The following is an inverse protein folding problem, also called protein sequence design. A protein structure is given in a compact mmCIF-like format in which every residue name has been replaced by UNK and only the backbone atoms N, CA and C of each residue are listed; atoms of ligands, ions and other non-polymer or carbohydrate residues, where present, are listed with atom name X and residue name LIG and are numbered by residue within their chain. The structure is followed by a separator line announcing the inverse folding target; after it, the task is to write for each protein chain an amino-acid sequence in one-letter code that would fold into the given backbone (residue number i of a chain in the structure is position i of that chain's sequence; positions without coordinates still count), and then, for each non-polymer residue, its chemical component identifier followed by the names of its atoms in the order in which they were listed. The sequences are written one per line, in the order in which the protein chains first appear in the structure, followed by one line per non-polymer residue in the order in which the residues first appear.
data_IF_310359587625
#
_entry.id   IF_310359587625
#
_cell.length_a   1.000
_cell.length_b   1.000
_cell.length_c   1.000
_cell.angle_alpha   90.00
_cell.angle_beta   90.00
_cell.angle_gamma   90.00
#
_symmetry.space_group_name_H-M   'P 1'
#
loop_
_entity.id
_entity.type
_entity.pdbx_description
1 polymer ?
#
# COMPACT_ATOMS: atom_id res chain seq x y z
N UNK A 1 9.96 -34.70 30.99
CA UNK A 1 10.21 -35.07 29.56
C UNK A 1 9.96 -33.89 28.63
N UNK A 2 10.58 -32.47 27.99
CA UNK A 2 10.26 -31.71 27.29
C UNK A 2 10.02 -32.23 25.86
N UNK A 3 9.21 -31.92 25.14
CA UNK A 3 8.96 -31.91 23.88
C UNK A 3 9.25 -30.41 23.62
N UNK A 4 10.58 -29.93 22.67
CA UNK A 4 10.44 -28.92 22.30
C UNK A 4 9.96 -28.54 21.31
N UNK A 5 9.90 -27.20 20.91
CA UNK A 5 9.05 -26.92 19.92
C UNK A 5 9.86 -26.72 18.44
N UNK A 6 9.43 -27.97 17.95
CA UNK A 6 9.91 -28.02 16.51
C UNK A 6 9.53 -27.29 15.46
N UNK A 7 8.43 -26.16 15.71
CA UNK A 7 7.42 -25.80 14.30
C UNK A 7 7.84 -24.76 14.21
N UNK A 8 8.99 -23.91 14.56
CA UNK A 8 9.46 -22.46 14.60
C UNK A 8 10.65 -22.41 13.96
N UNK A 9 11.27 -23.26 14.08
CA UNK A 9 12.65 -23.70 12.86
C UNK A 9 12.39 -23.58 11.55
N UNK A 10 11.46 -24.71 11.11
CA UNK A 10 11.34 -25.15 10.06
C UNK A 10 10.03 -24.20 8.75
N UNK A 11 9.47 -23.48 9.92
CA UNK A 11 8.99 -21.87 8.85
C UNK A 11 9.84 -21.04 8.51
N UNK A 12 10.83 -20.62 10.05
CA UNK A 12 12.12 -19.41 9.42
C UNK A 12 12.96 -20.26 8.03
N UNK A 13 13.34 -21.28 8.51
CA UNK A 13 14.50 -21.65 7.10
C UNK A 13 13.45 -22.17 6.26
N UNK A 14 12.12 -22.40 5.86
CA UNK A 14 11.60 -22.12 4.10
C UNK A 14 11.84 -20.91 3.89
N UNK A 15 10.88 -19.87 4.92
CA UNK A 15 11.20 -18.18 4.97
C UNK A 15 12.26 -17.70 4.21
N UNK A 16 13.09 -17.92 4.64
CA UNK A 16 14.85 -17.59 4.35
C UNK A 16 15.31 -17.84 3.12
N UNK A 17 15.04 -19.22 2.49
CA UNK A 17 15.51 -19.71 1.80
C UNK A 17 14.82 -19.22 0.50
N UNK A 18 13.89 -19.28 0.62
CA UNK A 18 13.00 -18.56 -0.61
C UNK A 18 13.04 -16.95 -1.20
N UNK A 19 13.52 -16.20 0.48
CA UNK A 19 14.41 -14.86 -0.45
C UNK A 19 16.15 -14.90 -0.69
N UNK A 20 16.21 -16.28 -0.36
CA UNK A 20 17.74 -16.50 -0.93
C UNK A 20 17.65 -17.17 -2.81
N UNK A 21 16.82 -17.76 -2.47
CA UNK A 21 16.25 -18.01 -4.30
C UNK A 21 15.59 -16.58 -5.10
N UNK A 22 15.03 -15.97 -4.38
CA UNK A 22 14.36 -14.21 -4.84
C UNK A 22 15.44 -13.58 -5.40
N UNK A 23 16.58 -13.47 -4.36
CA UNK A 23 17.86 -12.79 -4.33
C UNK A 23 18.73 -13.16 -5.42
N UNK A 24 18.85 -14.60 -5.97
CA UNK A 24 19.90 -15.11 -6.74
C UNK A 24 19.32 -14.92 -8.01
N UNK A 25 17.37 -14.72 -8.22
CA UNK A 25 17.24 -14.76 -9.20
C UNK A 25 17.29 -13.07 -9.81
N UNK A 26 16.62 -12.33 -8.80
CA UNK A 26 16.85 -11.03 -9.09
C UNK A 26 18.20 -9.98 -9.34
N UNK A 27 19.40 -11.02 -9.03
CA UNK A 27 20.67 -10.67 -9.61
C UNK A 27 21.23 -11.04 -10.62
N UNK A 28 20.28 -12.05 -11.21
CA UNK A 28 20.27 -11.96 -12.84
C UNK A 28 19.63 -11.07 -13.86
N UNK A 29 19.42 -10.16 -13.19
CA UNK A 29 18.78 -8.65 -14.22
C UNK A 29 19.67 -7.50 -13.62
N UNK A 30 20.10 -6.96 -11.93
CA UNK A 30 20.89 -6.55 -11.55
C UNK A 30 20.52 -6.51 -10.17
N UNK A 31 22.09 -6.15 -9.42
CA UNK A 31 22.22 -6.44 -8.11
C UNK A 31 21.14 -5.15 -7.61
N UNK A 32 20.09 -4.34 -8.22
CA UNK A 32 19.24 -3.37 -7.43
C UNK A 32 17.89 -3.48 -8.27
N UNK A 33 17.50 -4.42 -8.69
CA UNK A 33 16.13 -5.07 -9.32
C UNK A 33 15.42 -5.77 -8.48
N UNK A 34 14.13 -5.20 -8.30
CA UNK A 34 13.04 -5.18 -7.18
C UNK A 34 11.82 -5.33 -7.94
N UNK A 35 11.08 -6.52 -7.50
CA UNK A 35 9.76 -6.86 -8.46
C UNK A 35 8.47 -5.59 -7.62
N UNK A 36 9.02 -5.37 -6.72
CA UNK A 36 7.84 -4.61 -5.58
C UNK A 36 7.84 -3.10 -6.10
N UNK A 37 8.84 -2.91 -6.84
CA UNK A 37 8.79 -1.36 -7.73
C UNK A 37 7.64 -1.86 -8.60
N UNK A 38 7.46 -2.66 -9.45
CA UNK A 38 6.32 -2.73 -10.45
C UNK A 38 5.10 -3.23 -9.55
N UNK A 39 5.19 -4.13 -8.72
CA UNK A 39 3.80 -5.44 -8.59
C UNK A 39 3.35 -4.43 -7.53
N UNK A 40 3.70 -3.95 -6.52
CA UNK A 40 2.93 -2.82 -5.06
C UNK A 40 3.14 -1.69 -4.93
N UNK A 41 2.09 -1.11 -4.41
CA UNK A 41 1.66 0.66 -4.24
C UNK A 41 0.81 0.45 -3.23
N UNK A 42 0.89 1.54 -2.32
CA UNK A 42 0.51 2.16 -1.11
C UNK A 42 0.36 3.55 -1.95
N UNK A 43 -1.42 3.64 -2.07
CA UNK A 43 -1.87 5.13 -2.58
C UNK A 43 -2.94 5.83 -1.38
N UNK A 44 -2.14 6.98 -1.44
CA UNK A 44 -2.84 8.11 -0.48
C UNK A 44 -3.59 9.04 -0.86
N UNK A 45 -5.01 8.78 -0.94
CA UNK A 45 -6.00 9.04 -2.22
C UNK A 45 -6.31 10.89 -2.04
N UNK A 46 -5.78 10.81 -0.05
CA UNK A 46 -6.14 12.32 0.40
C UNK A 46 -5.59 13.48 -0.38
N UNK A 47 -4.24 12.51 -0.61
CA UNK A 47 -3.29 13.76 -0.61
C UNK A 47 -2.23 13.43 -1.85
N UNK A 48 -3.16 12.64 -2.70
CA UNK A 48 -2.38 12.08 -4.57
C UNK A 48 -0.81 11.75 -4.27
N UNK A 49 -1.13 10.98 -3.10
CA UNK A 49 0.38 10.62 -2.80
C UNK A 49 0.32 9.13 -2.79
N UNK A 50 1.72 8.85 -3.40
CA UNK A 50 1.78 7.03 -3.45
C UNK A 50 3.19 6.89 -2.96
N UNK A 51 3.53 5.40 -3.20
CA UNK A 51 5.03 4.97 -2.65
C UNK A 51 4.87 3.76 -3.35
N UNK A 52 5.59 2.92 -3.49
CA UNK A 52 6.00 1.08 -4.22
C UNK A 52 5.95 0.32 -2.66
N UNK A 53 6.64 0.70 -1.96
CA UNK A 53 6.51 -0.15 -0.26
C UNK A 53 6.38 0.60 0.96
N UNK A 54 6.76 0.50 1.75
CA UNK A 54 6.88 1.10 2.96
C UNK A 54 8.28 2.02 3.55
N UNK A 55 9.54 1.75 2.82
CA UNK A 55 10.41 2.60 2.78
C UNK A 55 10.90 3.86 1.65
N UNK A 56 10.20 3.91 0.67
CA UNK A 56 10.67 5.13 -0.06
C UNK A 56 9.77 6.30 0.45
N UNK A 57 9.94 7.45 0.18
CA UNK A 57 9.14 8.77 0.58
C UNK A 57 8.22 8.34 -0.38
N UNK A 58 7.33 9.07 -0.13
CA UNK A 58 5.83 9.28 -1.01
C UNK A 58 6.27 10.43 -1.92
N UNK A 59 5.59 9.99 -3.41
CA UNK A 59 5.65 10.89 -4.57
C UNK A 59 4.80 11.50 -4.82
N UNK A 60 4.10 12.79 -5.30
CA UNK A 60 3.52 13.41 -6.46
C UNK A 60 2.92 12.38 -7.25
N UNK A 61 1.35 12.40 -7.73
CA UNK A 61 0.83 11.94 -8.29
C UNK A 61 0.04 12.76 -9.23
N UNK A 62 0.77 13.24 -9.99
CA UNK A 62 0.48 14.86 -11.29
C UNK A 62 -1.20 14.23 -11.73
N UNK A 63 -1.97 15.12 -11.16
CA UNK A 63 -3.60 15.30 -11.51
C UNK A 63 -4.05 15.51 -13.08
N UNK A 64 -3.11 16.07 -13.53
CA UNK A 64 -3.19 16.05 -15.04
C UNK A 64 -2.98 14.57 -15.88
N UNK A 65 -2.07 13.77 -15.16
CA UNK A 65 -1.85 12.67 -15.58
C UNK A 65 -2.81 11.51 -16.02
N UNK A 66 -3.99 11.99 -14.70
CA UNK A 66 -5.12 11.10 -14.41
C UNK A 66 -5.83 10.90 -15.53
N UNK A 67 -6.36 12.26 -16.19
CA UNK A 67 -7.34 12.52 -17.08
C UNK A 67 -7.50 11.36 -17.82
N UNK A 68 -6.62 10.94 -18.41
CA UNK A 68 -6.75 9.50 -19.67
C UNK A 68 -5.98 8.42 -19.65
N UNK A 69 -5.83 8.48 -18.08
CA UNK A 69 -4.51 6.88 -17.47
C UNK A 69 -4.65 7.01 -16.33
N UNK A 70 -5.65 6.66 -15.91
CA UNK A 70 -6.01 6.15 -14.57
C UNK A 70 -4.91 5.86 -13.74
N UNK A 71 -4.24 4.48 -14.70
CA UNK A 71 -3.05 3.97 -14.13
C UNK A 71 -2.34 4.53 -13.59
N UNK A 72 -1.82 5.86 -13.63
CA UNK A 72 -0.89 6.54 -13.69
C UNK A 72 -0.91 6.95 -11.93
N UNK A 73 -2.14 6.58 -11.23
CA UNK A 73 -1.82 6.20 -9.72
C UNK A 73 -0.83 5.49 -9.60
N UNK A 74 -0.64 4.19 -9.73
CA UNK A 74 0.56 3.49 -10.16
C UNK A 74 2.21 3.63 -10.70
N UNK A 75 1.91 4.27 -11.99
CA UNK A 75 2.41 4.25 -12.80
C UNK A 75 3.19 5.58 -13.50
N UNK A 76 3.77 6.36 -12.14
CA UNK A 76 3.64 7.73 -11.87
C UNK A 76 5.43 7.80 -13.55
N UNK A 77 5.66 8.91 -13.86
CA UNK A 77 6.48 9.21 -14.30
C UNK A 77 7.94 8.45 -13.42
N UNK A 78 7.88 9.31 -12.44
CA UNK A 78 9.07 9.21 -11.49
C UNK A 78 9.21 7.51 -10.58
N UNK A 79 8.59 6.64 -10.83
CA UNK A 79 8.30 5.36 -10.27
C UNK A 79 9.08 4.74 -11.71
N UNK A 80 8.53 5.19 -13.15
CA UNK A 80 9.29 4.72 -14.00
C UNK A 80 11.05 4.78 -14.52
N UNK A 81 11.63 6.17 -14.23
CA UNK A 81 12.57 6.32 -13.72
C UNK A 81 13.25 5.76 -12.67
N UNK A 82 12.59 5.58 -11.61
CA UNK A 82 13.47 4.43 -10.16
C UNK A 82 13.80 3.20 -11.02
N UNK A 83 12.28 2.54 -11.51
CA UNK A 83 12.66 1.12 -12.44
C UNK A 83 13.57 1.23 -13.28
N UNK A 84 13.87 2.41 -14.39
CA UNK A 84 14.97 2.12 -15.10
C UNK A 84 16.59 2.43 -14.58
N UNK A 85 16.99 3.20 -13.81
CA UNK A 85 17.95 2.83 -12.50
C UNK A 85 18.46 1.65 -12.37
N UNK A 86 17.13 0.99 -11.41
CA UNK A 86 17.36 -0.30 -11.18
C UNK A 86 17.37 -1.56 -12.09
N UNK A 87 17.14 -1.59 -13.48
CA UNK A 87 17.79 -2.35 -14.70
C UNK A 87 18.61 -1.68 -15.06
N UNK A 88 19.20 -1.02 -14.69
CA UNK A 88 20.66 -0.30 -14.91
C UNK A 88 21.77 -0.78 -13.94
N UNK A 89 21.49 -1.47 -12.70
CA UNK A 89 22.21 -2.04 -11.65
C UNK A 89 22.19 -0.51 -10.83
N UNK A 90 21.49 0.26 -10.78
CA UNK A 90 21.83 1.73 -10.10
C UNK A 90 21.16 1.54 -8.70
N UNK A 91 21.71 2.28 -7.94
CA UNK A 91 20.90 1.71 -6.31
C UNK A 91 20.54 3.34 -6.32
N UNK A 92 18.93 3.33 -6.52
CA UNK A 92 17.91 5.06 -6.43
C UNK A 92 18.31 4.93 -4.31
N UNK A 93 18.18 6.35 -3.81
CA UNK A 93 18.49 6.68 -3.07
C UNK A 93 17.36 6.48 -2.38
N UNK A 94 16.27 6.59 -2.56
CA UNK A 94 14.93 5.97 -1.93
C UNK A 94 14.67 5.05 -1.79
N UNK A 95 15.11 3.81 -2.18
CA UNK A 95 15.26 2.60 -1.16
C UNK A 95 16.72 2.20 -0.24
N UNK A 96 17.38 3.06 0.22
CA UNK A 96 18.85 3.20 0.81
C UNK A 96 18.16 2.58 2.53
N UNK A 97 17.44 2.17 2.78
CA UNK A 97 17.36 0.98 3.71
C UNK A 97 17.07 -0.69 3.70
N UNK A 98 17.34 -0.67 2.20
CA UNK A 98 17.69 -2.20 1.42
C UNK A 98 18.68 -2.32 0.93
N UNK A 99 19.22 -1.23 0.68
CA UNK A 99 21.11 -0.93 0.29
C UNK A 99 22.05 -1.04 1.29
N UNK A 100 21.21 -0.37 2.73
CA UNK A 100 22.01 -0.40 4.15
C UNK A 100 21.86 -1.97 4.68
N UNK A 101 20.85 -2.59 4.46
CA UNK A 101 20.89 -3.88 5.08
C UNK A 101 21.40 -4.87 4.39
N UNK A 102 21.47 -5.28 2.95
CA UNK A 102 22.60 -5.47 2.43
C UNK A 102 23.94 -5.28 2.27
N UNK A 103 24.26 -3.91 2.55
CA UNK A 103 25.53 -3.49 2.98
C UNK A 103 26.37 -4.08 3.97
N UNK A 104 25.21 -4.88 4.96
CA UNK A 104 25.40 -5.38 6.03
C UNK A 104 25.50 -7.56 6.08
N UNK A 105 25.41 -7.47 4.43
CA UNK A 105 25.94 -9.31 4.76
C UNK A 105 23.97 -9.61 4.03
N UNK A 106 22.98 -8.75 4.85
CA UNK A 106 21.64 -9.13 5.19
C UNK A 106 20.55 -9.25 3.96
N UNK A 107 19.79 -9.86 3.78
CA UNK A 107 18.89 -9.94 3.20
C UNK A 107 17.66 -8.64 3.46
N UNK A 108 17.61 -8.09 2.38
CA UNK A 108 16.29 -6.38 2.72
C UNK A 108 15.06 -7.09 2.13
N UNK A 109 14.28 -6.53 2.21
CA UNK A 109 12.88 -6.12 2.10
C UNK A 109 12.81 -6.70 0.33
N UNK A 110 13.76 -6.12 -0.55
CA UNK A 110 13.97 -6.27 -2.13
C UNK A 110 13.97 -7.77 -2.03
N UNK A 111 14.22 -8.60 -1.80
CA UNK A 111 14.47 -10.01 -1.51
C UNK A 111 13.05 -10.60 -1.12
N UNK A 112 13.03 -10.32 -0.01
CA UNK A 112 11.16 -11.18 0.75
C UNK A 112 9.90 -10.19 -0.71
N UNK A 113 10.04 -9.16 -0.57
CA UNK A 113 8.72 -8.89 -0.82
C UNK A 113 8.72 -9.81 -2.45
N UNK A 114 9.72 -9.20 -3.22
CA UNK A 114 10.27 -9.58 -4.74
C UNK A 114 9.64 -11.02 -4.93
N UNK A 115 10.07 -12.42 -3.53
CA UNK A 115 9.88 -13.40 -3.14
C UNK A 115 8.68 -13.96 -3.35
N UNK A 116 7.52 -13.28 -2.61
CA UNK A 116 5.94 -13.69 -2.42
C UNK A 116 5.34 -13.63 -4.12
N UNK A 117 4.47 -14.74 -4.44
CA UNK A 117 3.67 -15.23 -5.43
C UNK A 117 3.43 -13.87 -6.10
N UNK A 118 2.80 -13.49 -5.13
CA UNK A 118 2.36 -12.24 -5.90
C UNK A 118 2.99 -11.49 -6.99
N UNK A 119 4.12 -11.12 -6.68
CA UNK A 119 5.26 -10.54 -7.48
C UNK A 119 5.82 -11.63 -7.86
N UNK A 120 6.59 -12.53 -7.85
CA UNK A 120 7.38 -13.39 -8.33
C UNK A 120 7.24 -14.00 -9.51
N UNK A 121 5.43 -14.20 -10.33
CA UNK A 121 4.77 -14.72 -11.33
C UNK A 121 5.01 -14.02 -12.30
N UNK A 122 5.25 -12.64 -11.81
CA UNK A 122 5.24 -11.74 -13.26
C UNK A 122 6.91 -11.38 -13.62
N UNK A 123 7.45 -12.09 -12.67
CA UNK A 123 9.26 -11.74 -13.33
C UNK A 123 9.43 -11.64 -14.87
N UNK A 124 9.22 -12.72 -15.47
CA UNK A 124 9.85 -12.95 -16.81
C UNK A 124 8.71 -11.57 -17.72
N UNK A 125 7.96 -11.25 -17.93
CA UNK A 125 6.76 -9.99 -18.21
C UNK A 125 7.48 -8.61 -17.69
N UNK A 126 7.94 -8.67 -16.49
CA UNK A 126 8.48 -7.34 -16.38
C UNK A 126 9.76 -7.14 -16.49
N UNK A 127 10.61 -8.07 -16.76
CA UNK A 127 12.18 -8.05 -17.43
C UNK A 127 11.84 -7.76 -18.65
N UNK A 128 11.35 -8.48 -19.71
CA UNK A 128 11.07 -8.31 -20.72
C UNK A 128 10.62 -7.04 -21.23
N UNK A 129 10.07 -6.37 -20.93
CA UNK A 129 9.32 -5.02 -20.83
C UNK A 129 9.06 -4.27 -19.76
N UNK A 130 9.76 -3.52 -19.00
CA UNK A 130 9.95 -2.96 -17.69
C UNK A 130 9.57 -1.42 -17.22
N UNK A 131 9.42 -0.95 -18.58
CA UNK A 131 9.22 0.03 -18.63
C UNK A 131 7.57 0.38 -19.31
N UNK A 132 6.72 -0.73 -19.74
CA UNK A 132 5.71 -0.57 -19.65
C UNK A 132 4.56 -0.46 -18.48
N UNK A 133 3.43 -0.14 -18.71
CA UNK A 133 2.66 0.61 -17.03
C UNK A 133 1.77 -0.99 -16.76
N UNK A 134 2.56 -1.48 -15.90
CA UNK A 134 2.48 -2.63 -15.48
C UNK A 134 1.08 -2.64 -13.99
N UNK A 135 0.18 -3.16 -14.37
CA UNK A 135 -1.01 -3.00 -13.42
C UNK A 135 -0.25 -4.23 -11.99
N UNK A 136 -0.55 -3.05 -10.31
CA UNK A 136 0.16 -3.55 -9.64
C UNK A 136 -0.75 -5.54 -8.91
N UNK A 137 -0.19 -6.19 -8.52
CA UNK A 137 -1.04 -7.68 -7.56
C UNK A 137 -1.58 -7.08 -6.32
N UNK A 138 -0.44 -6.41 -5.33
CA UNK A 138 -0.60 -5.70 -4.01
C UNK A 138 -0.43 -4.54 -4.01
N UNK A 139 -2.20 -3.91 -3.51
CA UNK A 139 -2.29 -2.14 -3.19
C UNK A 139 -3.26 -2.38 -2.12
N UNK A 140 -2.26 -0.94 -1.21
CA UNK A 140 -2.54 -0.92 -0.13
C UNK A 140 -3.33 0.72 -0.16
N UNK A 141 -4.54 0.94 0.00
CA UNK A 141 -5.58 2.66 -0.60
C UNK A 141 -5.42 2.95 1.10
N UNK A 142 -5.48 4.27 1.37
CA UNK A 142 -6.16 5.54 1.63
C UNK A 142 -7.23 5.76 1.22
N UNK A 143 -8.40 5.82 1.21
CA UNK A 143 -9.28 6.65 0.37
C UNK A 143 -9.67 7.99 0.97
N UNK A 144 -9.67 8.08 2.47
CA UNK A 144 -10.01 9.48 3.03
C UNK A 144 -9.05 10.06 4.38
N UNK A 145 -9.10 10.53 4.71
CA UNK A 145 -8.57 11.08 6.56
C UNK A 145 -9.61 11.06 7.39
N UNK A 146 -10.83 11.10 7.43
CA UNK A 146 -11.91 10.96 8.60
C UNK A 146 -11.22 10.01 9.39
N UNK A 147 -11.63 10.23 10.31
CA UNK A 147 -11.26 9.39 11.61
C UNK A 147 -11.81 9.86 12.94
N UNK A 148 -11.79 8.95 14.18
CA UNK A 148 -13.00 9.44 14.98
C UNK A 148 -11.77 9.88 16.22
N UNK A 149 -10.30 9.19 16.29
CA UNK A 149 -9.48 8.58 17.35
C UNK A 149 -8.49 9.32 16.66
N UNK A 150 -7.72 10.02 17.66
CA UNK A 150 -6.15 10.85 17.92
C UNK A 150 -4.71 9.71 18.34
N UNK A 151 -4.82 8.55 17.75
CA UNK A 151 -3.50 7.83 18.57
C UNK A 151 -2.68 8.55 18.00
N UNK A 152 -1.37 8.24 19.30
CA UNK A 152 -0.24 8.97 19.34
C UNK A 152 0.64 8.54 18.37
N UNK A 153 0.67 7.39 17.26
CA UNK A 153 1.60 7.03 16.69
C UNK A 153 1.02 7.54 15.05
N UNK A 154 0.23 8.19 14.79
CA UNK A 154 -0.56 8.37 13.85
C UNK A 154 -0.27 10.27 13.74
N UNK A 155 -0.88 10.85 12.47
CA UNK A 155 -0.77 12.17 12.20
C UNK A 155 -2.17 12.70 11.60
N UNK A 156 -1.83 13.82 11.71
CA UNK A 156 -2.79 14.92 11.44
C UNK A 156 -3.56 14.71 9.49
N UNK A 157 -2.40 14.20 8.82
CA UNK A 157 -2.57 13.68 7.40
C UNK A 157 -3.75 12.38 7.75
N UNK A 158 -3.35 11.96 8.59
CA UNK A 158 -4.36 10.59 8.46
C UNK A 158 -5.68 10.15 9.05
N UNK A 159 -5.63 11.68 9.99
CA UNK A 159 -6.54 11.81 11.16
C UNK A 159 -7.55 13.25 11.01
N UNK A 160 -8.72 13.57 10.70
CA UNK A 160 -9.44 14.42 10.61
C UNK A 160 -9.47 14.98 11.79
N UNK A 161 -9.59 13.98 13.09
CA UNK A 161 -10.08 14.86 14.50
C UNK A 161 -8.53 15.69 15.20
N UNK A 162 -7.12 14.74 14.71
CA UNK A 162 -6.10 15.15 14.33
C UNK A 162 -6.19 16.41 13.73
N UNK A 163 -6.12 16.79 12.63
CA UNK A 163 -6.12 17.91 11.65
C UNK A 163 -7.07 18.97 12.62
N UNK A 164 -8.01 18.73 13.10
CA UNK A 164 -8.87 19.53 14.05
C UNK A 164 -8.51 20.40 15.13
N UNK A 165 -7.80 19.16 15.71
CA UNK A 165 -7.40 19.75 16.79
C UNK A 165 -6.09 21.03 16.57
N UNK A 166 -5.21 20.39 15.68
CA UNK A 166 -3.75 20.96 15.26
C UNK A 166 -4.10 22.67 14.81
N UNK A 167 -5.80 22.56 14.05
CA UNK A 167 -5.90 23.88 13.52
C UNK A 167 -6.38 24.78 14.89
N UNK A 168 -6.70 24.33 15.65
CA UNK A 168 -7.83 24.83 16.78
C UNK A 168 -6.53 25.63 17.96
N UNK A 169 -5.87 24.34 18.39
CA UNK A 169 -4.75 24.18 19.23
C UNK A 169 -3.81 24.78 18.97
N UNK A 170 -2.78 24.45 17.48
CA UNK A 170 -2.10 24.75 17.11
C UNK A 170 -1.13 23.95 17.37
N UNK A 171 0.69 23.36 16.85
CA UNK A 171 1.41 22.29 17.27
C UNK A 171 1.67 21.97 18.50
N UNK A 172 2.04 20.67 18.90
CA UNK A 172 2.33 20.56 20.15
C UNK A 172 3.62 20.97 20.38
N UNK A 173 3.95 21.64 21.69
CA UNK A 173 5.12 22.40 22.42
C UNK A 173 6.67 21.24 22.29
N UNK A 174 7.07 20.70 21.24
CA UNK A 174 7.67 19.85 21.59
C UNK A 174 9.18 20.49 20.47
N UNK A 175 10.41 19.81 21.06
CA UNK A 175 11.29 20.48 20.43
C UNK A 175 11.70 20.15 18.50
N UNK A 176 11.01 19.93 18.02
CA UNK A 176 10.75 19.49 16.96
C UNK A 176 9.27 19.71 16.83
N UNK A 177 8.17 20.67 15.83
CA UNK A 177 7.20 20.58 15.67
C UNK A 177 6.49 19.40 14.82
N UNK A 178 6.64 18.61 14.64
CA UNK A 178 6.11 17.38 13.66
C UNK A 178 4.45 17.91 12.97
N UNK A 179 4.14 18.33 14.19
CA UNK A 179 2.49 18.28 13.65
C UNK A 179 1.93 19.82 13.34
N UNK A 180 2.79 20.45 13.17
CA UNK A 180 2.20 21.84 12.78
C UNK A 180 1.83 21.84 11.78
N UNK A 181 1.38 23.30 11.68
CA UNK A 181 0.19 23.10 9.90
C UNK A 181 0.77 23.57 9.08
N UNK A 182 2.13 24.08 9.10
CA UNK A 182 3.16 24.21 8.22
C UNK A 182 3.89 22.99 7.43
N UNK A 183 3.79 21.93 7.99
CA UNK A 183 4.23 20.72 7.65
C UNK A 183 3.32 20.07 6.70
N UNK A 184 2.04 20.19 6.14
CA UNK A 184 0.96 20.18 5.77
C UNK A 184 0.34 20.64 4.58
N UNK A 185 1.54 21.46 4.52
CA UNK A 185 0.86 22.72 3.01
C UNK A 185 1.44 22.07 2.09
N UNK A 186 0.19 22.50 0.85
CA UNK A 186 0.70 21.85 -0.83
C UNK A 186 -0.37 20.60 -0.63
N UNK A 187 0.86 19.45 -1.62
CA UNK A 187 0.47 18.13 -1.52
C UNK A 187 0.05 17.62 -0.57
N UNK A 188 0.58 17.79 0.37
CA UNK A 188 0.48 17.28 1.65
C UNK A 188 -0.88 17.75 2.63
N UNK A 189 -1.27 18.33 1.86
CA UNK A 189 -2.94 18.41 2.65
C UNK A 189 -3.83 17.73 2.32
N UNK A 190 -4.48 17.12 3.19
CA UNK A 190 -5.83 16.16 2.63
C UNK A 190 -6.77 17.00 2.59
N UNK A 191 -7.13 16.47 0.53
CA UNK A 191 -8.73 16.59 0.26
C UNK A 191 -9.58 16.50 1.54
N UNK A 192 -10.73 17.54 1.87
CA UNK A 192 -12.15 17.12 3.31
C UNK A 192 -12.66 15.75 1.85
N UNK A 193 -13.25 15.40 2.82
CA UNK A 193 -13.80 14.50 2.44
C UNK A 193 -15.47 14.51 2.04
N UNK A 194 -15.48 15.76 1.99
CA UNK A 194 -17.11 16.54 1.85
C UNK A 194 -16.34 16.84 0.41
N UNK A 195 -15.41 16.97 -0.27
CA UNK A 195 -15.28 17.83 -1.63
C UNK A 195 -14.82 16.10 -2.75
N UNK A 196 -14.92 16.46 -3.97
CA UNK A 196 -14.44 16.00 -4.96
C UNK A 196 -13.31 15.75 -4.88
N UNK A 197 -12.74 14.04 -5.02
CA UNK A 197 -11.53 13.79 -5.12
C UNK A 197 -10.71 13.29 -6.68
N UNK A 198 -10.07 13.37 -7.14
CA UNK A 198 -9.77 13.16 -8.55
C UNK A 198 -9.31 12.33 -8.46
N UNK A 199 -8.65 12.14 -7.44
CA UNK A 199 -7.69 10.38 -7.19
C UNK A 199 -8.17 9.37 -6.84
N UNK A 200 -9.12 9.64 -6.14
CA UNK A 200 -10.42 8.67 -5.70
C UNK A 200 -11.30 8.18 -7.24
N UNK A 201 -11.59 9.02 -7.76
CA UNK A 201 -12.40 8.87 -8.98
C UNK A 201 -11.76 8.32 -10.22
N UNK A 202 -10.52 8.67 -10.52
CA UNK A 202 -9.15 8.09 -11.52
C UNK A 202 -9.02 6.80 -10.63
N UNK A 203 -8.77 6.41 -9.15
CA UNK A 203 -9.07 4.86 -8.80
C UNK A 203 -10.31 4.21 -9.03
N UNK A 204 -11.46 4.45 -9.07
CA UNK A 204 -12.82 3.85 -9.48
C UNK A 204 -13.02 3.70 -10.81
N UNK A 205 -12.17 4.53 -12.14
CA UNK A 205 -12.51 4.67 -13.14
C UNK A 205 -11.19 3.23 -13.57
N UNK A 206 -9.90 3.19 -12.82
CA UNK A 206 -9.24 1.67 -13.17
C UNK A 206 -9.49 0.96 -12.25
N UNK A 207 -10.62 0.59 -11.19
CA UNK A 207 -10.51 -0.53 -10.25
C UNK A 207 -10.77 -1.70 -11.03
N UNK A 208 -12.07 -1.85 -12.23
CA UNK A 208 -12.16 -3.14 -12.74
C UNK A 208 -11.15 -3.50 -13.32
N UNK A 209 -9.94 -2.65 -13.86
CA UNK A 209 -8.66 -3.36 -14.50
C UNK A 209 -7.39 -3.75 -13.40
N UNK A 210 -7.38 -3.04 -12.55
CA UNK A 210 -6.65 -3.11 -11.49
C UNK A 210 -7.56 -4.87 -10.73
N UNK A 211 -8.50 -5.06 -10.66
CA UNK A 211 -9.02 -5.61 -9.57
C UNK A 211 -8.56 -7.13 -10.19
N UNK A 212 -8.67 -7.07 -11.62
CA UNK A 212 -8.25 -8.48 -12.66
C UNK A 212 -6.69 -9.13 -12.00
N UNK A 213 -6.27 -7.77 -11.71
CA UNK A 213 -4.80 -8.39 -11.45
C UNK A 213 -4.43 -8.03 -9.33
N UNK A 214 -5.21 -7.84 -8.62
CA UNK A 214 -5.13 -7.79 -7.89
C UNK A 214 -5.02 -9.48 -7.05
N UNK A 215 -4.06 -9.24 -5.77
CA UNK A 215 -4.33 -10.69 -5.28
C UNK A 215 -4.16 -10.21 -3.49
N UNK A 216 -3.69 -8.94 -3.30
CA UNK A 216 -3.81 -8.19 -2.04
C UNK A 216 -4.25 -7.33 -2.00
N UNK A 217 -4.99 -7.05 -1.35
CA UNK A 217 -5.98 -5.52 -1.54
C UNK A 217 -6.12 -5.23 0.28
N UNK A 218 -5.08 -4.15 0.30
CA UNK A 218 -5.38 -4.02 1.83
C UNK A 218 -6.01 -2.07 2.19
N UNK A 219 -7.06 -1.97 3.01
CA UNK A 219 -7.61 -0.54 3.06
C UNK A 219 -7.19 -0.21 4.61
N UNK A 220 -6.68 0.99 4.63
CA UNK A 220 -6.00 2.10 5.41
C UNK A 220 -6.69 3.45 5.51
N UNK A 221 -5.73 3.98 6.41
CA UNK A 221 -5.91 5.51 6.40
C UNK A 221 -6.79 6.16 7.50
N UNK A 222 -7.72 7.14 7.22
CA UNK A 222 -8.52 7.13 9.25
C UNK A 222 -8.92 6.23 9.50
N UNK A 223 -10.13 6.18 9.45
CA UNK A 223 -11.08 4.89 10.02
C UNK A 223 -12.12 4.47 8.48
N UNK A 224 -11.18 3.13 7.78
CA UNK A 224 -11.79 2.93 7.15
C UNK A 224 -13.40 2.46 6.95
N UNK A 225 -14.03 1.82 8.39
CA UNK A 225 -15.18 1.61 8.47
C UNK A 225 -16.38 2.42 8.29
N UNK A 226 -15.62 4.51 8.53
CA UNK A 226 -16.58 5.56 8.47
C UNK A 226 -16.39 5.79 6.58
N UNK A 227 -15.57 5.40 5.62
CA UNK A 227 -15.40 5.45 4.41
C UNK A 227 -16.55 4.93 3.46
N UNK A 228 -17.14 5.34 2.63
CA UNK A 228 -18.09 4.73 1.85
C UNK A 228 -17.63 3.91 1.08
N UNK A 229 -16.26 4.70 0.49
CA UNK A 229 -15.55 3.52 -0.58
C UNK A 229 -15.01 2.29 -0.38
N UNK A 230 -14.78 1.87 1.40
CA UNK A 230 -14.48 0.64 1.99
C UNK A 230 -15.66 -0.17 1.70
N UNK A 231 -16.94 0.32 1.73
CA UNK A 231 -18.41 -0.62 1.83
C UNK A 231 -18.75 -0.66 0.05
N UNK A 232 -18.36 0.15 -0.33
CA UNK A 232 -17.95 -0.43 -2.52
C UNK A 232 -17.48 -1.06 -2.72
N UNK A 233 -15.96 -1.10 -2.35
CA UNK A 233 -15.07 -2.30 -2.48
C UNK A 233 -15.42 -3.28 -2.28
N UNK A 234 -16.37 -3.76 -0.80
CA UNK A 234 -17.37 -5.06 -0.40
C UNK A 234 -18.25 -5.79 -1.20
N UNK A 235 -18.94 -4.45 -1.87
CA UNK A 235 -19.90 -4.76 -2.87
C UNK A 235 -19.66 -5.18 -4.45
N UNK A 236 -18.31 -4.47 -4.46
CA UNK A 236 -17.51 -5.21 -6.08
C UNK A 236 -17.29 -6.69 -5.32
N UNK A 237 -16.33 -6.78 -4.68
CA UNK A 237 -16.01 -8.18 -4.42
C UNK A 237 -17.19 -9.07 -4.16
N UNK A 238 -18.06 -8.98 -3.45
CA UNK A 238 -19.50 -9.78 -3.94
C UNK A 238 -20.12 -10.33 -5.00
N UNK A 239 -19.90 -9.30 -5.86
CA UNK A 239 -20.42 -9.33 -7.18
C UNK A 239 -19.51 -9.77 -7.93
N UNK A 240 -17.99 -10.12 -7.80
CA UNK A 240 -16.94 -10.41 -8.76
C UNK A 240 -16.50 -11.14 -7.78
N UNK A 241 -16.79 -12.49 -7.46
CA UNK A 241 -15.95 -13.18 -6.17
C UNK A 241 -14.54 -13.74 -6.87
N UNK A 242 -13.69 -13.25 -6.06
CA UNK A 242 -11.98 -13.84 -6.80
C UNK A 242 -12.00 -14.77 -5.67
N UNK A 243 -11.54 -15.71 -5.58
CA UNK A 243 -11.05 -16.82 -5.02
C UNK A 243 -9.69 -16.50 -4.20
N UNK A 244 -7.98 -16.25 -5.11
CA UNK A 244 -7.51 -15.64 -4.81
C UNK A 244 -7.08 -14.50 -4.33
N UNK A 245 -7.66 -13.96 -3.84
CA UNK A 245 -7.64 -12.78 -3.38
C UNK A 245 -7.80 -12.54 -1.49
N UNK A 246 -6.81 -11.77 -0.87
CA UNK A 246 -6.37 -11.06 0.29
C UNK A 246 -6.89 -9.88 0.57
N UNK A 247 -7.82 -9.49 1.28
CA UNK A 247 -8.42 -8.35 1.70
C UNK A 247 -8.76 -8.37 3.19
N UNK A 248 -7.80 -6.79 3.28
CA UNK A 248 -7.33 -6.69 4.50
C UNK A 248 -8.45 -5.02 4.53
N UNK A 249 -8.43 -4.96 6.00
CA UNK A 249 -8.93 -3.96 6.48
C UNK A 249 -7.97 -3.57 8.15
N UNK A 250 -7.61 -2.49 7.55
CA UNK A 250 -7.09 -1.87 8.99
C UNK A 250 -7.57 -0.75 9.99
N UNK A 251 -8.59 -1.37 10.78
CA UNK A 251 -9.41 -0.36 11.59
C UNK A 251 -9.31 -0.10 12.78
N UNK A 252 -9.78 0.78 13.57
CA UNK A 252 -9.41 1.13 15.00
C UNK A 252 -11.14 0.42 15.70
N UNK A 253 -12.20 -0.40 15.08
CA UNK A 253 -13.23 -0.72 15.13
C UNK A 253 -14.05 0.54 16.46
N UNK A 254 -13.28 1.31 16.92
CA UNK A 254 -14.46 2.07 17.30
C UNK A 254 -15.17 3.07 16.55
N UNK A 255 -16.37 2.27 16.44
CA UNK A 255 -17.51 3.06 14.87
C UNK A 255 -18.56 3.04 15.67
N UNK A 256 -19.80 3.09 15.09
CA UNK A 256 -21.04 3.56 15.55
C UNK A 256 -21.66 1.92 15.90
N UNK A 257 -22.68 1.64 16.40
CA UNK A 257 -23.36 0.24 16.58
C UNK A 257 -23.78 -0.19 15.28
N UNK A 258 -24.23 0.59 14.28
CA UNK A 258 -24.85 0.83 13.21
C UNK A 258 -23.43 0.19 11.60
N UNK A 259 -22.25 1.05 12.11
CA UNK A 259 -21.92 1.03 11.29
C UNK A 259 -20.92 -0.32 11.26
N UNK A 260 -20.87 -1.13 12.67
CA UNK A 260 -20.20 -2.19 13.27
C UNK A 260 -21.04 -2.78 12.61
N UNK A 261 -22.11 -2.88 13.06
CA UNK A 261 -23.44 -4.69 12.37
C UNK A 261 -23.45 -4.59 10.98
N UNK A 262 -22.90 -3.02 10.20
CA UNK A 262 -23.01 -3.27 8.64
C UNK A 262 -21.85 -3.83 8.32
N UNK A 263 -20.81 -4.10 8.78
CA UNK A 263 -19.30 -4.16 8.67
C UNK A 263 -19.25 -5.78 8.54
N UNK A 264 -20.18 -6.23 10.25
CA UNK A 264 -20.50 -7.45 10.28
C UNK A 264 -20.96 -8.57 9.34
N UNK A 265 -21.96 -7.78 8.69
CA UNK A 265 -23.07 -8.68 7.82
C UNK A 265 -21.73 -8.23 6.71
N UNK A 266 -21.18 -7.54 6.21
CA UNK A 266 -20.45 -7.88 5.39
C UNK A 266 -19.02 -9.22 5.62
N UNK A 267 -18.67 -9.13 6.56
CA UNK A 267 -17.53 -10.27 6.93
C UNK A 267 -18.14 -11.38 6.67
N UNK A 268 -19.81 -11.57 6.80
CA UNK A 268 -20.48 -12.74 6.89
C UNK A 268 -21.01 -12.89 5.73
N UNK A 269 -20.56 -12.72 4.62
CA UNK A 269 -20.98 -12.48 3.03
C UNK A 269 -19.72 -12.88 2.72
N UNK A 270 -18.18 -12.19 2.94
CA UNK A 270 -17.29 -12.26 2.01
C UNK A 270 -16.70 -13.28 3.02
N UNK A 271 -17.02 -14.16 4.13
CA UNK A 271 -16.41 -15.42 4.36
C UNK A 271 -17.22 -16.66 4.02
N UNK A 272 -17.67 -16.47 3.20
CA UNK A 272 -18.30 -18.11 2.66
C UNK A 272 -17.79 -18.25 1.35
N UNK A 273 -16.54 -18.43 0.76
CA UNK A 273 -16.36 -18.31 -0.27
C UNK A 273 -16.05 -17.86 -0.98
N UNK A 274 -16.14 -16.68 -1.26
CA UNK A 274 -15.75 -15.18 -2.16
C UNK A 274 -14.53 -14.89 -2.50
N UNK A 275 -13.59 -14.74 -1.03
CA UNK A 275 -12.09 -14.52 -1.33
C UNK A 275 -11.71 -15.54 -0.62
N UNK A 276 -9.98 -15.69 -0.69
CA UNK A 276 -9.18 -16.29 -0.33
C UNK A 276 -9.21 -16.42 1.11
N UNK A 277 -8.86 -14.88 1.77
CA UNK A 277 -8.44 -14.42 2.96
C UNK A 277 -9.24 -13.14 3.49
N UNK A 278 -9.93 -12.70 4.45
CA UNK A 278 -10.78 -11.50 4.57
C UNK A 278 -9.81 -11.31 6.12
N UNK A 279 -9.07 -9.74 6.82
CA UNK A 279 -8.62 -9.92 8.17
C UNK A 279 -8.88 -8.58 8.07
#
# INVERSE_FOLDING_TARGET
MNKGDESGDGFKSKFLSDAELAKAKLDTVSPSFCLAKWKQVSLHLPTGLNNSCYHPPLHEIPVETLKNNPSALHNTREKKETRKLMMQGKKPDECHYCWKMESNGDLSDRHYRSGEPWASKDFDVIVKNPQADITPSYVEVNFNNACNLKCSYCSPQFSSTWMSEIKDLGAYPTSTPHNALEHFVGSRLPIPHSQENPYVDAFWEWWPELYKELEHFRMTGGEPLMDKNTYKVFDYVLENPKSNLHLNVTSNLSVTDALWNKYLDYVKLLCTGKIEHFM
#
